data_IF_410768947172
#
_entry.id   IF_410768947172
#
_cell.length_a   1.000
_cell.length_b   1.000
_cell.length_c   1.000
_cell.angle_alpha   90.00
_cell.angle_beta   90.00
_cell.angle_gamma   90.00
#
_symmetry.space_group_name_H-M   'P 1'
#
loop_
_entity.id
_entity.type
_entity.pdbx_description
1 polymer ?
#
# COMPACT_ATOMS: atom_id res chain seq x y z
N UNK A 1 -10.20 -23.35 29.39
CA UNK A 1 -9.49 -21.80 28.83
C UNK A 1 -8.88 -22.41 28.09
N UNK A 2 -8.46 -22.22 26.74
CA UNK A 2 -7.38 -22.16 25.80
C UNK A 2 -7.78 -21.78 24.29
N UNK A 3 -8.52 -20.99 23.95
CA UNK A 3 -9.23 -20.58 22.67
C UNK A 3 -8.32 -20.12 21.42
N UNK A 4 -7.67 -19.68 21.54
CA UNK A 4 -6.46 -18.83 20.46
C UNK A 4 -4.95 -19.03 20.17
N UNK A 5 -5.22 -20.55 19.83
CA UNK A 5 -3.64 -20.11 19.52
C UNK A 5 -3.45 -19.33 17.95
N UNK A 6 -3.60 -18.51 18.06
CA UNK A 6 -3.63 -17.55 16.67
C UNK A 6 -2.10 -17.87 16.22
N UNK A 7 -2.33 -18.12 14.79
CA UNK A 7 -1.39 -19.02 14.41
C UNK A 7 -0.69 -17.31 13.36
N UNK A 8 0.96 -16.94 14.20
CA UNK A 8 1.25 -15.87 13.06
C UNK A 8 0.93 -15.75 11.87
N UNK A 9 0.02 -14.66 11.61
CA UNK A 9 0.35 -14.18 10.18
C UNK A 9 1.20 -13.11 9.68
N UNK A 10 1.39 -13.64 8.36
CA UNK A 10 3.10 -12.50 8.36
C UNK A 10 2.70 -11.71 7.43
N UNK A 11 3.19 -10.30 6.93
CA UNK A 11 2.98 -9.42 5.81
C UNK A 11 3.62 -10.15 4.80
N UNK A 12 2.87 -10.22 3.35
CA UNK A 12 3.37 -10.85 2.32
C UNK A 12 4.44 -9.34 1.55
N UNK A 13 4.66 -8.45 2.09
CA UNK A 13 5.44 -7.34 1.43
C UNK A 13 6.85 -7.52 2.43
N UNK A 14 6.74 -7.23 4.16
CA UNK A 14 7.92 -7.12 4.59
C UNK A 14 8.39 -8.23 5.68
N UNK A 15 7.12 -9.26 5.47
CA UNK A 15 6.89 -10.38 5.98
C UNK A 15 7.11 -10.77 7.70
N UNK A 16 6.59 -9.23 8.24
CA UNK A 16 6.66 -8.60 9.60
C UNK A 16 5.51 -9.65 10.49
N UNK A 17 5.50 -9.91 11.16
CA UNK A 17 4.51 -10.82 12.03
C UNK A 17 3.21 -9.41 12.54
N UNK A 18 2.06 -10.31 12.04
CA UNK A 18 0.50 -9.33 11.89
C UNK A 18 0.41 -9.50 13.03
N UNK A 19 -0.35 -8.65 13.89
CA UNK A 19 -1.34 -8.60 14.84
C UNK A 19 -2.69 -8.49 14.41
N UNK A 20 -2.60 -7.53 13.27
CA UNK A 20 -4.02 -7.16 12.47
C UNK A 20 -3.81 -7.65 11.18
N UNK A 21 -4.80 -8.15 10.71
CA UNK A 21 -4.67 -8.33 9.33
C UNK A 21 -5.58 -7.28 8.07
N UNK A 22 -4.59 -6.62 7.00
CA UNK A 22 -5.33 -5.55 6.93
C UNK A 22 -5.72 -5.89 5.26
N UNK A 23 -6.79 -5.94 4.57
CA UNK A 23 -7.31 -6.44 3.39
C UNK A 23 -6.78 -5.36 2.40
N UNK A 24 -5.71 -5.98 1.37
CA UNK A 24 -5.46 -5.04 0.05
C UNK A 24 -6.80 -4.99 -0.22
N UNK A 25 -6.86 -3.65 -1.25
CA UNK A 25 -7.86 -3.05 -2.24
C UNK A 25 -7.52 -4.01 -3.52
N UNK A 26 -8.79 -4.41 -4.08
CA UNK A 26 -8.69 -5.53 -4.56
C UNK A 26 -7.78 -4.90 -6.62
N UNK A 27 -8.07 -3.12 -6.57
CA UNK A 27 -7.00 -2.08 -7.04
C UNK A 27 -5.60 -3.10 -7.34
N UNK A 28 -4.88 -2.81 -6.36
CA UNK A 28 -3.71 -3.12 -5.72
C UNK A 28 -3.00 -3.97 -6.26
N UNK A 29 -4.37 -5.36 -7.04
CA UNK A 29 -3.62 -6.84 -7.00
C UNK A 29 -2.78 -7.63 -6.23
N UNK A 30 -2.54 -7.16 -4.89
CA UNK A 30 -1.89 -7.69 -3.56
C UNK A 30 -2.95 -9.32 -3.31
N UNK A 31 -2.13 -10.41 -3.33
CA UNK A 31 -2.62 -11.30 -3.15
C UNK A 31 -2.03 -11.70 -1.55
N UNK A 32 -2.65 -11.08 -0.29
CA UNK A 32 -2.46 -11.77 0.90
C UNK A 32 -2.41 -10.68 1.80
N UNK A 33 -1.99 -10.99 3.48
CA UNK A 33 -2.63 -10.04 4.63
C UNK A 33 -1.12 -9.01 4.27
N UNK A 34 -1.63 -7.90 4.64
CA UNK A 34 -0.62 -6.81 4.65
C UNK A 34 -0.69 -6.13 6.00
N UNK A 35 0.54 -5.49 6.59
CA UNK A 35 0.90 -4.53 7.86
C UNK A 35 0.22 -3.42 7.28
N UNK A 36 -0.13 -3.00 8.78
CA UNK A 36 -0.69 -1.15 8.39
C UNK A 36 0.73 -0.55 7.66
N UNK A 37 1.94 -0.45 7.98
CA UNK A 37 2.27 0.09 7.36
C UNK A 37 2.56 -0.36 5.90
N UNK A 38 2.71 -1.48 5.51
CA UNK A 38 2.91 -1.70 4.07
C UNK A 38 1.43 -1.17 3.42
N UNK A 39 0.34 -1.42 3.98
CA UNK A 39 -1.18 -0.76 3.54
C UNK A 39 -1.18 0.61 3.28
N UNK A 40 -0.57 1.28 4.32
CA UNK A 40 -0.41 2.18 4.16
C UNK A 40 0.63 3.03 3.19
N UNK A 41 2.04 2.33 2.66
CA UNK A 41 2.56 2.39 1.81
C UNK A 41 2.25 2.26 0.11
N UNK A 42 1.36 1.09 -0.13
CA UNK A 42 0.45 0.61 -0.85
C UNK A 42 -0.50 1.81 -1.42
N UNK A 43 -1.19 2.57 0.19
CA UNK A 43 -2.34 3.12 -0.60
C UNK A 43 -1.60 5.07 -1.13
N UNK A 44 -0.69 4.92 -0.15
CA UNK A 44 0.42 6.03 -0.84
C UNK A 44 1.09 5.76 -2.47
N UNK A 45 1.33 4.80 -2.69
CA UNK A 45 1.83 4.83 -4.24
C UNK A 45 1.14 4.79 -5.31
N UNK A 46 -0.33 4.38 -4.89
CA UNK A 46 -1.51 4.09 -5.34
C UNK A 46 -2.16 5.37 -5.70
N UNK A 47 -2.44 5.96 -5.00
CA UNK A 47 -2.15 7.77 -5.38
C UNK A 47 -1.80 8.40 -5.64
N UNK A 48 -0.36 8.21 -5.47
CA UNK A 48 0.51 9.11 -5.84
C UNK A 48 1.01 8.70 -7.56
N UNK A 49 0.46 7.65 -7.78
CA UNK A 49 0.91 7.00 -9.06
C UNK A 49 -0.84 7.84 -10.31
N UNK A 50 -1.86 8.00 -9.38
CA UNK A 50 -2.99 8.74 -10.26
C UNK A 50 -2.60 10.01 -10.18
N UNK A 51 -1.57 10.78 -9.82
CA UNK A 51 -1.96 11.66 -9.73
C UNK A 51 -0.28 12.66 -10.53
N UNK A 52 -0.74 12.49 -12.05
CA UNK A 52 0.15 12.45 -12.83
C UNK A 52 -0.86 13.82 -13.69
N UNK A 53 0.38 14.65 -13.77
CA UNK A 53 -0.04 16.21 -14.41
C UNK A 53 0.65 16.39 -15.71
N UNK A 54 0.28 16.92 -16.40
CA UNK A 54 1.35 17.67 -17.48
C UNK A 54 1.76 19.16 -17.24
N UNK A 55 2.77 19.01 -17.17
CA UNK A 55 3.14 20.45 -17.26
C UNK A 55 2.62 21.41 -17.70
N UNK A 56 2.05 22.63 -17.17
CA UNK A 56 1.41 23.82 -17.82
C UNK A 56 2.56 24.18 -18.80
N UNK A 57 3.96 24.17 -18.37
CA UNK A 57 5.10 24.76 -19.67
C UNK A 57 5.40 24.11 -19.97
N UNK A 58 5.94 22.60 -19.94
CA UNK A 58 6.25 22.09 -21.49
C UNK A 58 6.19 20.47 -21.63
N UNK A 59 4.61 20.58 -20.89
CA UNK A 59 3.96 19.45 -21.25
C UNK A 59 4.25 18.18 -20.94
N UNK A 60 5.45 17.82 -20.29
CA UNK A 60 6.30 16.70 -19.34
C UNK A 60 4.74 16.66 -18.39
N UNK A 61 4.38 14.64 -18.28
CA UNK A 61 3.89 14.78 -17.49
C UNK A 61 4.68 13.86 -16.28
N UNK A 62 4.03 14.92 -15.01
CA UNK A 62 5.47 14.26 -13.87
C UNK A 62 4.66 14.38 -12.78
N UNK A 63 5.15 13.90 -11.93
CA UNK A 63 4.36 12.95 -10.46
C UNK A 63 4.10 14.52 -9.74
N UNK A 64 2.59 14.71 -9.29
CA UNK A 64 2.29 16.60 -8.96
C UNK A 64 3.23 16.56 -7.64
N UNK A 65 4.00 15.52 -6.89
CA UNK A 65 4.52 15.44 -5.78
C UNK A 65 6.35 16.31 -5.96
N UNK A 66 6.80 16.27 -7.22
CA UNK A 66 7.64 16.51 -7.95
C UNK A 66 8.04 17.99 -8.49
N UNK A 67 6.52 18.21 -8.70
CA UNK A 67 6.28 20.05 -9.33
C UNK A 67 5.73 21.09 -8.14
N UNK A 68 6.26 21.06 -6.84
CA UNK A 68 6.48 21.89 -5.74
C UNK A 68 7.79 22.49 -5.91
#
# INVERSE_FOLDING_TARGET
MGLFSKKPSYCTICNKELTHKHKPKREWNVKGPLCGDCHFDKSKEYYEGKVRQPCVECGQTQKITDLW
#
